data_IF_254323477602
#
_entry.id   IF_254323477602
#
_cell.length_a   1.000
_cell.length_b   1.000
_cell.length_c   1.000
_cell.angle_alpha   90.00
_cell.angle_beta   90.00
_cell.angle_gamma   90.00
#
_symmetry.space_group_name_H-M   'P 1'
#
loop_
_entity.id
_entity.type
_entity.pdbx_description
1 polymer ?
#
# COMPACT_ATOMS: atom_id res chain seq x y z
N UNK A 1 7.87 21.95 28.70
CA UNK A 1 6.77 21.29 27.40
C UNK A 1 8.52 20.81 26.12
N UNK A 2 9.59 20.59 26.20
CA UNK A 2 10.56 20.56 25.49
C UNK A 2 10.74 19.50 24.56
N UNK A 3 11.06 20.25 23.12
CA UNK A 3 11.46 19.26 21.97
C UNK A 3 12.29 18.47 22.24
N UNK A 4 11.75 17.00 21.38
CA UNK A 4 12.70 16.04 20.70
C UNK A 4 11.65 15.04 20.23
N UNK A 5 10.21 15.61 19.73
CA UNK A 5 9.80 14.58 18.98
C UNK A 5 10.06 13.72 17.71
N UNK A 6 11.14 14.76 17.29
CA UNK A 6 11.81 14.45 16.43
C UNK A 6 12.98 13.02 16.46
N UNK A 7 13.57 11.88 16.46
CA UNK A 7 14.72 11.36 16.10
C UNK A 7 15.60 11.82 15.51
N UNK A 8 17.16 11.41 15.78
CA UNK A 8 17.72 11.11 14.71
C UNK A 8 17.85 10.93 12.97
N UNK A 9 16.73 10.22 12.86
CA UNK A 9 16.56 9.45 11.67
C UNK A 9 15.32 10.39 11.18
N UNK A 10 14.88 11.55 11.58
CA UNK A 10 13.94 12.22 10.76
C UNK A 10 12.79 11.93 11.18
N UNK A 11 12.29 11.55 11.83
CA UNK A 11 11.13 10.67 12.09
C UNK A 11 10.22 10.96 13.63
N UNK A 12 9.39 11.13 13.95
CA UNK A 12 8.66 11.31 14.83
C UNK A 12 9.08 9.83 15.64
N UNK A 13 9.69 10.16 16.60
CA UNK A 13 9.75 9.38 17.27
C UNK A 13 9.14 8.33 18.53
N UNK A 14 8.21 8.73 18.46
CA UNK A 14 7.12 7.55 18.98
C UNK A 14 6.62 6.41 17.93
N UNK A 15 7.15 6.85 16.44
CA UNK A 15 6.61 6.19 14.88
C UNK A 15 8.33 5.59 14.31
N UNK A 16 9.65 5.60 15.04
CA UNK A 16 10.72 5.59 14.33
C UNK A 16 11.19 4.18 14.59
N UNK A 17 11.19 2.90 13.89
CA UNK A 17 11.02 1.80 13.47
C UNK A 17 12.66 1.60 14.54
N UNK A 18 13.64 1.90 14.11
CA UNK A 18 15.02 1.98 14.51
C UNK A 18 15.06 2.58 15.88
N UNK A 19 14.43 3.65 16.36
CA UNK A 19 14.30 4.10 17.94
C UNK A 19 13.91 3.03 18.97
N UNK A 20 12.57 1.98 18.73
CA UNK A 20 11.68 1.39 18.92
C UNK A 20 10.69 2.08 19.69
N UNK A 21 10.27 3.27 18.54
CA UNK A 21 9.51 4.06 18.91
C UNK A 21 7.98 3.37 19.55
N UNK A 22 7.21 4.16 20.82
CA UNK A 22 6.12 3.49 21.54
C UNK A 22 4.50 2.75 20.65
N UNK A 23 4.70 3.25 19.40
CA UNK A 23 3.43 3.13 18.27
C UNK A 23 4.15 1.83 17.79
N UNK A 24 5.37 1.43 17.67
CA UNK A 24 6.13 0.37 16.82
C UNK A 24 5.81 -1.34 17.86
N UNK A 25 5.47 -2.31 17.25
CA UNK A 25 5.42 -3.33 18.00
C UNK A 25 6.74 -4.17 17.89
N UNK A 26 6.67 -5.63 19.07
CA UNK A 26 7.80 -6.28 18.59
C UNK A 26 8.24 -7.17 16.86
N UNK A 27 7.52 -6.65 16.29
CA UNK A 27 7.28 -7.47 15.12
C UNK A 27 7.73 -6.29 13.75
N UNK A 28 8.30 -5.41 14.62
CA UNK A 28 8.65 -3.94 14.13
C UNK A 28 7.71 -3.55 13.08
N UNK A 29 6.48 -3.43 13.07
CA UNK A 29 5.38 -2.85 12.73
C UNK A 29 5.01 -1.57 13.40
N UNK A 30 4.44 -0.76 12.65
CA UNK A 30 2.71 0.04 13.84
C UNK A 30 2.38 -0.39 14.36
N UNK A 31 1.68 -0.65 15.64
CA UNK A 31 0.61 -1.68 16.60
C UNK A 31 -0.61 -1.20 15.88
N UNK A 32 -1.08 -0.60 15.76
CA UNK A 32 -2.19 -0.40 14.75
C UNK A 32 -2.51 -1.09 13.74
N UNK A 33 -1.37 -1.36 12.73
CA UNK A 33 -1.98 -1.89 11.68
C UNK A 33 -1.20 -3.60 11.54
N UNK A 34 -0.50 -4.23 12.75
CA UNK A 34 -0.08 -5.00 13.10
C UNK A 34 -0.87 -6.50 12.84
N UNK A 35 -1.22 -7.36 11.95
CA UNK A 35 -2.23 -8.33 12.06
C UNK A 35 -1.91 -9.62 13.51
N UNK A 36 -0.54 -9.42 13.86
CA UNK A 36 0.09 -10.57 15.12
C UNK A 36 -0.68 -10.00 16.23
N UNK A 37 -0.41 -8.75 16.00
CA UNK A 37 -1.10 -8.07 17.21
C UNK A 37 -2.58 -7.49 17.76
N UNK A 38 -3.23 -8.33 16.77
CA UNK A 38 -4.53 -7.75 16.55
C UNK A 38 -5.08 -5.62 16.56
N UNK A 39 -3.67 -4.93 16.03
CA UNK A 39 -3.91 -4.00 15.49
C UNK A 39 -5.53 -3.36 14.83
N UNK A 40 -5.71 -2.15 16.02
CA UNK A 40 -6.88 -1.57 15.54
C UNK A 40 -7.44 -1.40 13.77
N UNK A 41 -6.60 -1.15 13.26
CA UNK A 41 -7.03 -1.08 11.62
C UNK A 41 -7.00 -2.15 10.92
N UNK A 42 -6.92 -3.27 11.49
CA UNK A 42 -6.79 -4.80 10.97
C UNK A 42 -8.48 -5.14 11.78
N UNK A 43 -9.57 -6.00 10.31
CA UNK A 43 -10.16 -6.39 11.19
C UNK A 43 -10.60 -8.07 11.31
N UNK A 44 -11.72 -8.35 11.52
CA UNK A 44 -11.90 -9.61 11.98
C UNK A 44 -11.30 -10.53 11.30
N UNK A 45 -11.55 -10.61 9.50
CA UNK A 45 -10.98 -11.10 8.13
C UNK A 45 -9.70 -11.05 7.95
N UNK A 46 -9.11 -10.62 9.74
CA UNK A 46 -7.28 -10.61 9.21
C UNK A 46 -6.78 -9.44 7.78
N UNK A 47 -7.67 -8.85 7.56
CA UNK A 47 -7.32 -7.79 6.50
C UNK A 47 -7.28 -6.49 7.02
N UNK A 48 -6.70 -5.17 6.44
CA UNK A 48 -6.63 -3.89 6.60
C UNK A 48 -8.33 -3.84 7.01
N UNK A 49 -9.29 -2.76 7.73
CA UNK A 49 -10.37 -2.63 8.04
C UNK A 49 -10.93 -1.44 6.54
N UNK A 50 -10.26 -0.88 6.04
CA UNK A 50 -10.25 -0.04 4.79
C UNK A 50 -9.92 -0.75 3.60
N UNK A 51 -9.47 -1.98 3.84
CA UNK A 51 -9.67 -2.39 2.17
C UNK A 51 -10.04 -4.05 2.41
N UNK A 52 -11.16 -4.26 3.74
CA UNK A 52 -12.05 -5.52 3.57
C UNK A 52 -13.63 -5.06 2.83
N UNK A 53 -13.62 -5.61 1.57
CA UNK A 53 -14.32 -5.92 1.02
C UNK A 53 -15.79 -6.76 2.26
N UNK A 54 -15.57 -7.17 2.75
CA UNK A 54 -16.76 -8.13 4.35
C UNK A 54 -16.94 -6.84 5.00
N UNK A 55 -16.05 -6.04 4.82
CA UNK A 55 -16.82 -4.93 5.93
C UNK A 55 -16.86 -3.70 5.68
N UNK A 56 -17.07 -3.56 4.51
CA UNK A 56 -17.42 -2.35 3.67
C UNK A 56 -16.03 -1.66 3.31
N UNK A 57 -14.61 -1.61 3.73
CA UNK A 57 -13.84 -0.78 3.69
C UNK A 57 -13.66 0.66 2.48
N UNK A 58 -13.79 1.59 3.61
CA UNK A 58 -13.62 2.97 2.95
C UNK A 58 -12.54 3.04 1.50
N UNK A 59 -11.86 2.09 0.89
CA UNK A 59 -10.55 1.91 0.02
C UNK A 59 -11.74 1.05 -1.01
N UNK A 60 -12.89 0.78 -0.63
CA UNK A 60 -13.46 -0.25 -1.73
C UNK A 60 -14.85 0.42 -2.06
N UNK A 61 -15.16 0.37 -3.55
CA UNK A 61 -15.80 0.85 -4.33
C UNK A 61 -17.32 -0.01 -4.16
N UNK A 62 -18.39 0.22 -4.84
CA UNK A 62 -19.24 0.14 -5.18
C UNK A 62 -19.29 -1.32 -6.25
N UNK A 63 -18.42 -1.23 -6.95
CA UNK A 63 -18.22 -2.32 -7.44
C UNK A 63 -17.35 -3.59 -7.06
N UNK A 64 -16.67 -3.24 -5.95
CA UNK A 64 -16.69 -4.28 -5.11
C UNK A 64 -15.05 -4.75 -5.16
N UNK A 65 -14.26 -3.56 -5.68
CA UNK A 65 -12.88 -3.49 -6.20
C UNK A 65 -12.30 -2.21 -5.33
N UNK A 66 -11.15 -2.18 -5.56
CA UNK A 66 -9.97 -1.30 -4.70
C UNK A 66 -10.70 0.32 -5.49
N UNK A 67 -10.91 1.14 -5.03
CA UNK A 67 -10.91 2.83 -5.47
C UNK A 67 -9.84 3.06 -6.35
N UNK A 68 -9.01 2.78 -5.96
CA UNK A 68 -7.27 3.28 -6.56
C UNK A 68 -7.28 2.38 -7.86
N UNK A 69 -7.87 1.72 -7.79
CA UNK A 69 -7.89 0.20 -8.98
C UNK A 69 -8.96 -0.06 -9.87
N UNK A 70 -10.16 0.55 -9.48
CA UNK A 70 -11.53 0.62 -10.22
C UNK A 70 -11.67 1.06 -11.42
N UNK A 71 -11.73 0.82 -12.67
CA UNK A 71 -11.87 1.10 -14.04
C UNK A 71 -13.15 2.28 -14.18
N UNK A 72 -13.63 2.06 -13.53
CA UNK A 72 -15.25 2.15 -13.48
C UNK A 72 -15.30 3.31 -12.86
N UNK A 73 -14.92 3.64 -11.72
CA UNK A 73 -14.58 4.70 -11.04
C UNK A 73 -13.56 5.54 -11.14
N UNK A 74 -13.19 5.44 -12.47
CA UNK A 74 -11.52 6.18 -13.20
C UNK A 74 -10.63 6.46 -11.86
N UNK A 75 -9.99 5.35 -11.15
CA UNK A 75 -9.36 5.33 -9.89
C UNK A 75 -7.92 5.59 -10.48
N UNK A 76 -7.26 6.10 -9.37
CA UNK A 76 -6.07 7.19 -9.43
C UNK A 76 -4.86 5.95 -10.13
N UNK A 77 -4.91 4.37 -9.89
CA UNK A 77 -3.83 3.57 -10.33
C UNK A 77 -4.43 3.49 -12.38
N UNK A 78 -5.25 3.85 -12.69
CA UNK A 78 -5.55 3.91 -13.80
C UNK A 78 -5.23 4.91 -15.02
N UNK A 79 -4.61 4.90 -15.87
CA UNK A 79 -4.16 6.26 -17.25
C UNK A 79 -5.45 6.11 -17.74
N UNK A 80 -5.31 7.03 -18.48
CA UNK A 80 -6.37 7.35 -19.71
C UNK A 80 -6.37 6.17 -20.50
N UNK A 81 -5.70 5.40 -20.81
CA UNK A 81 -5.89 3.92 -22.02
C UNK A 81 -6.35 3.33 -21.05
N UNK A 82 -7.00 3.26 -19.84
CA UNK A 82 -8.17 2.25 -19.09
C UNK A 82 -7.40 0.93 -18.68
N UNK A 83 -5.69 1.45 -18.81
CA UNK A 83 -4.76 0.09 -17.93
C UNK A 83 -4.72 0.88 -16.79
N UNK A 84 -3.73 0.05 -16.22
CA UNK A 84 -2.94 0.13 -14.80
C UNK A 84 -1.67 1.10 -14.78
N UNK A 85 -1.55 2.53 -14.23
CA UNK A 85 -0.50 3.48 -14.19
C UNK A 85 1.05 2.56 -14.59
N UNK A 86 1.28 1.40 -13.77
CA UNK A 86 2.55 0.43 -13.70
C UNK A 86 2.79 -0.11 -14.79
N UNK A 87 1.45 -0.97 -15.22
CA UNK A 87 1.57 -1.48 -16.75
C UNK A 87 1.27 -1.04 -18.07
N UNK A 88 1.27 0.18 -17.91
CA UNK A 88 0.69 1.00 -19.16
C UNK A 88 2.06 1.20 -20.05
N UNK A 89 1.86 0.51 -21.34
CA UNK A 89 3.11 0.70 -22.09
C UNK A 89 3.22 2.20 -22.66
N UNK A 90 2.04 2.84 -23.09
CA UNK A 90 2.08 4.56 -23.47
C UNK A 90 2.80 5.08 -22.33
N UNK A 91 2.34 4.97 -21.26
CA UNK A 91 2.34 5.73 -19.88
C UNK A 91 3.83 5.74 -19.38
N UNK A 92 4.80 4.14 -20.01
CA UNK A 92 6.17 4.16 -19.61
C UNK A 92 6.16 3.46 -17.88
N UNK A 93 4.89 2.75 -17.88
CA UNK A 93 4.64 1.88 -16.88
C UNK A 93 6.02 1.50 -16.02
N UNK A 94 6.04 1.46 -14.59
CA UNK A 94 7.23 1.13 -13.57
C UNK A 94 7.39 -0.23 -14.11
N UNK A 95 6.67 -1.11 -14.28
CA UNK A 95 6.76 -2.44 -14.30
C UNK A 95 6.76 -3.17 -15.96
N UNK A 96 6.79 -1.87 -17.05
CA UNK A 96 7.46 -2.49 -18.39
C UNK A 96 9.10 -2.27 -18.47
N UNK A 97 9.20 -3.42 -19.09
CA UNK A 97 11.16 -3.44 -19.20
C UNK A 97 11.16 -2.67 -20.43
N UNK A 98 12.48 -2.53 -20.65
CA UNK A 98 13.27 -1.91 -22.09
C UNK A 98 12.47 -2.65 -23.42
N UNK A 99 12.02 -3.81 -22.96
CA UNK A 99 11.91 -4.66 -24.68
C UNK A 99 9.84 -4.38 -24.64
N UNK A 100 9.56 -3.60 -23.87
CA UNK A 100 8.40 -3.20 -24.06
C UNK A 100 7.03 -4.07 -23.23
N UNK A 101 7.28 -5.35 -22.39
CA UNK A 101 6.60 -6.17 -21.81
C UNK A 101 6.69 -6.08 -20.33
N UNK A 102 5.45 -6.45 -19.60
CA UNK A 102 5.56 -6.74 -18.18
C UNK A 102 6.85 -7.47 -17.54
N UNK A 103 7.69 -6.97 -16.89
CA UNK A 103 8.81 -7.33 -16.16
C UNK A 103 8.54 -8.88 -16.21
N UNK A 104 7.60 -8.95 -14.91
CA UNK A 104 7.39 -10.58 -14.66
C UNK A 104 6.47 -11.84 -15.90
N UNK A 105 6.37 -11.07 -16.96
CA UNK A 105 6.07 -12.05 -17.92
C UNK A 105 7.25 -12.04 -19.15
N UNK A 106 8.58 -11.00 -19.34
CA UNK A 106 8.81 -11.09 -20.03
C UNK A 106 10.31 -12.11 -19.97
N UNK A 107 10.44 -13.10 -20.61
CA UNK A 107 11.39 -13.96 -20.43
C UNK A 107 12.98 -13.62 -20.85
N UNK A 108 13.22 -12.51 -21.34
CA UNK A 108 14.23 -12.32 -21.65
C UNK A 108 15.01 -11.39 -20.37
N UNK A 109 13.89 -10.78 -19.30
CA UNK A 109 14.11 -10.22 -17.81
C UNK A 109 14.00 -11.31 -16.80
N UNK A 110 13.84 -12.40 -17.35
CA UNK A 110 14.49 -13.90 -15.92
C UNK A 110 12.61 -14.08 -15.80
N UNK A 111 11.51 -13.93 -16.32
CA UNK A 111 9.92 -14.28 -15.83
C UNK A 111 9.82 -14.23 -14.91
#
# INVERSE_FOLDING_TARGET
CGGASICEHGRRRSQCKECGGASICEHGRRRSQCKECGGASICEHGRRRSQCKECGGSSICEHGRERSQCKECGGASICEHGRERSQCKECGGASICEHGRVRSQCKQCGG
#
